data_IF_423689914498
#
_entry.id   IF_423689914498
#
_cell.length_a   1.000
_cell.length_b   1.000
_cell.length_c   1.000
_cell.angle_alpha   90.00
_cell.angle_beta   90.00
_cell.angle_gamma   90.00
#
_symmetry.space_group_name_H-M   'P 1'
#
loop_
_entity.id
_entity.type
_entity.pdbx_description
1 polymer ?
#
# COMPACT_ATOMS: atom_id res chain seq x y z
N UNK A 1 1.33 34.08 19.28
CA UNK A 1 0.09 34.79 17.83
C UNK A 1 0.85 33.54 16.88
N UNK A 2 -0.35 33.68 15.95
CA UNK A 2 -0.45 32.98 14.51
C UNK A 2 -1.08 34.04 13.74
N UNK A 3 -0.79 33.28 12.26
CA UNK A 3 -0.82 33.78 11.00
C UNK A 3 -1.78 32.95 10.18
N UNK A 4 -2.52 33.53 9.38
CA UNK A 4 -3.51 32.92 8.45
C UNK A 4 -2.56 32.41 7.19
N UNK A 5 -2.63 31.60 6.42
CA UNK A 5 -2.38 31.28 4.99
C UNK A 5 -3.07 30.43 4.35
N UNK A 6 -3.69 30.62 3.14
CA UNK A 6 -4.52 29.94 2.03
C UNK A 6 -3.76 28.79 1.81
N UNK A 7 -4.02 27.43 1.24
CA UNK A 7 -3.46 26.72 0.68
C UNK A 7 -4.37 25.88 -0.06
N UNK A 8 -3.70 25.16 -1.68
CA UNK A 8 -4.73 24.42 -1.77
C UNK A 8 -4.19 23.05 -2.22
N UNK A 9 -5.25 21.97 -1.46
CA UNK A 9 -4.65 20.59 -0.97
C UNK A 9 -4.81 20.18 -2.96
N UNK A 10 -3.89 19.50 -3.53
CA UNK A 10 -3.31 19.21 -4.81
C UNK A 10 -4.46 17.34 -5.17
N UNK A 11 -5.66 18.24 -5.26
CA UNK A 11 -6.41 16.36 -5.24
C UNK A 11 -7.51 17.22 -6.22
N UNK A 12 -8.05 16.42 -6.98
CA UNK A 12 -9.69 16.73 -7.46
C UNK A 12 -11.07 16.59 -6.88
N UNK A 13 -11.63 17.54 -7.35
CA UNK A 13 -13.22 17.54 -6.57
C UNK A 13 -13.62 16.51 -6.85
N UNK A 14 -13.38 15.29 -7.99
CA UNK A 14 -13.77 14.21 -7.86
C UNK A 14 -13.43 13.05 -6.65
N UNK A 15 -12.43 12.98 -6.04
CA UNK A 15 -11.97 12.57 -5.29
C UNK A 15 -12.87 12.84 -3.79
N UNK A 16 -12.47 14.18 -3.61
CA UNK A 16 -13.08 15.09 -2.13
C UNK A 16 -14.80 13.76 -2.36
N UNK A 17 -15.38 14.47 -3.73
CA UNK A 17 -16.83 14.09 -3.90
C UNK A 17 -17.03 12.42 -3.38
N UNK A 18 -15.97 11.54 -4.22
CA UNK A 18 -16.17 10.15 -4.03
C UNK A 18 -15.94 10.09 -2.23
N UNK A 19 -15.05 10.29 -1.74
CA UNK A 19 -14.75 10.28 -0.20
C UNK A 19 -15.86 10.39 0.04
N UNK A 20 -16.34 11.76 0.39
CA UNK A 20 -17.67 12.29 1.14
C UNK A 20 -18.79 11.26 0.69
N UNK A 21 -18.85 10.80 -0.74
CA UNK A 21 -20.31 9.68 -0.99
C UNK A 21 -20.07 8.17 -0.41
N UNK A 22 -18.84 7.77 0.10
CA UNK A 22 -18.38 6.56 0.87
C UNK A 22 -18.95 6.84 2.48
N UNK A 23 -18.33 8.30 2.76
CA UNK A 23 -18.78 7.88 4.76
C UNK A 23 -20.22 8.61 4.47
N UNK A 24 -21.03 9.15 3.51
CA UNK A 24 -22.38 9.17 4.07
C UNK A 24 -22.95 7.53 3.71
N UNK A 25 -22.61 7.49 3.03
CA UNK A 25 -23.20 5.88 2.87
C UNK A 25 -22.91 5.13 4.03
N UNK A 26 -21.76 4.82 4.46
CA UNK A 26 -21.01 4.42 6.08
C UNK A 26 -22.16 5.00 6.93
N UNK A 27 -22.42 6.65 7.26
CA UNK A 27 -23.02 7.52 8.05
C UNK A 27 -24.59 6.42 7.94
N UNK A 28 -25.48 6.53 6.83
CA UNK A 28 -25.96 5.41 6.55
C UNK A 28 -26.63 4.81 6.85
N UNK A 29 -25.17 3.47 6.39
CA UNK A 29 -25.57 2.26 7.47
C UNK A 29 -25.46 1.88 8.92
N UNK A 30 -24.65 2.94 9.36
CA UNK A 30 -24.77 2.68 10.82
C UNK A 30 -25.98 3.61 11.61
N UNK A 31 -27.21 4.13 10.81
CA UNK A 31 -28.18 4.94 11.30
C UNK A 31 -27.54 5.74 12.51
N UNK A 32 -26.23 6.98 11.83
CA UNK A 32 -25.63 7.98 12.31
C UNK A 32 -26.75 8.84 12.22
N UNK A 33 -27.49 9.69 13.83
CA UNK A 33 -28.44 10.21 13.53
C UNK A 33 -28.48 11.66 13.04
N UNK A 34 -28.87 12.48 12.80
CA UNK A 34 -28.65 14.16 12.44
C UNK A 34 -28.43 15.01 13.66
N UNK A 35 -27.40 15.90 12.84
CA UNK A 35 -26.90 16.57 13.89
C UNK A 35 -25.47 15.88 15.30
N UNK A 36 -25.55 14.75 15.07
CA UNK A 36 -24.61 14.16 15.87
C UNK A 36 -23.11 14.27 15.41
N UNK A 37 -22.49 14.65 14.32
CA UNK A 37 -21.33 14.94 13.68
C UNK A 37 -20.78 16.28 13.41
N UNK A 38 -19.83 16.76 14.00
CA UNK A 38 -19.55 17.87 14.22
C UNK A 38 -19.10 18.51 12.34
N UNK A 39 -18.55 17.43 11.57
CA UNK A 39 -18.22 18.04 10.24
C UNK A 39 -19.45 16.97 9.27
N UNK A 40 -19.93 17.69 8.11
CA UNK A 40 -20.14 16.98 7.07
C UNK A 40 -19.33 16.44 6.69
N UNK A 41 -19.61 15.59 5.87
CA UNK A 41 -19.18 14.29 5.06
C UNK A 41 -17.73 14.96 4.14
N UNK A 42 -18.27 15.68 3.11
CA UNK A 42 -17.50 16.98 2.56
C UNK A 42 -16.19 17.39 3.38
N UNK A 43 -16.22 17.94 4.33
CA UNK A 43 -15.38 18.50 5.50
C UNK A 43 -14.77 17.36 5.97
N UNK A 44 -14.82 16.22 6.08
CA UNK A 44 -14.94 14.91 6.71
C UNK A 44 -13.51 14.16 5.51
N UNK A 45 -14.07 14.60 4.62
CA UNK A 45 -13.53 14.15 3.20
C UNK A 45 -11.99 14.58 3.04
N UNK A 46 -12.17 15.67 2.73
CA UNK A 46 -11.34 17.03 2.85
C UNK A 46 -10.18 16.98 4.20
N UNK A 47 -10.32 16.48 5.06
CA UNK A 47 -9.56 16.06 6.52
C UNK A 47 -8.56 15.24 6.40
N UNK A 48 -9.10 14.43 5.90
CA UNK A 48 -8.71 12.86 5.32
C UNK A 48 -7.79 12.92 4.02
N UNK A 49 -7.93 13.49 2.95
CA UNK A 49 -7.49 13.52 1.72
C UNK A 49 -5.68 14.33 2.18
N UNK A 50 -6.63 15.41 2.88
CA UNK A 50 -4.85 16.28 3.33
C UNK A 50 -3.68 15.65 4.57
N UNK A 51 -4.69 14.60 5.68
CA UNK A 51 -3.83 13.68 6.11
C UNK A 51 -3.11 13.18 5.14
N UNK A 52 -3.76 11.91 4.22
CA UNK A 52 -3.20 11.28 3.13
C UNK A 52 -1.43 11.55 2.55
N UNK A 53 -2.51 13.37 1.75
CA UNK A 53 -1.16 13.51 0.87
C UNK A 53 -0.07 14.19 1.54
N UNK A 54 -0.57 15.40 2.60
CA UNK A 54 0.58 16.08 3.39
C UNK A 54 1.01 15.61 4.35
N UNK A 55 0.58 14.27 4.93
CA UNK A 55 0.83 13.94 6.62
C UNK A 55 0.65 15.18 7.50
N UNK A 56 -0.45 15.85 7.43
CA UNK A 56 -0.43 17.14 8.33
C UNK A 56 -0.65 16.54 9.64
N UNK A 57 -0.21 17.37 10.35
CA UNK A 57 -0.37 16.73 11.86
C UNK A 57 -2.16 17.30 12.63
N UNK A 58 -2.43 15.81 13.41
CA UNK A 58 -3.78 15.82 13.48
C UNK A 58 -4.31 16.73 14.55
N UNK A 59 -3.19 17.96 15.19
CA UNK A 59 -3.63 18.94 16.25
C UNK A 59 -3.99 19.60 14.87
N UNK A 60 -3.20 20.17 14.27
CA UNK A 60 -3.18 21.35 12.89
C UNK A 60 -4.74 20.85 12.41
N UNK A 61 -4.97 19.80 11.81
CA UNK A 61 -6.66 19.39 11.16
C UNK A 61 -7.58 19.64 12.01
N UNK A 62 -7.45 19.02 12.97
CA UNK A 62 -8.12 19.51 14.55
C UNK A 62 -8.72 21.30 14.59
N UNK A 63 -7.80 21.81 14.65
CA UNK A 63 -7.77 23.12 14.54
C UNK A 63 -7.94 23.90 13.07
N UNK A 64 -7.59 23.48 12.56
CA UNK A 64 -8.39 24.03 11.05
C UNK A 64 -9.66 23.73 10.83
N UNK A 65 -10.22 22.58 11.15
CA UNK A 65 -11.29 22.44 11.59
C UNK A 65 -12.60 22.70 12.85
N UNK A 66 -11.97 23.19 13.82
CA UNK A 66 -12.72 23.38 15.28
C UNK A 66 -13.46 22.43 15.71
N UNK A 67 -12.66 21.00 15.69
CA UNK A 67 -13.25 20.05 16.72
C UNK A 67 -11.88 19.31 17.42
N UNK A 68 -12.28 18.72 18.27
CA UNK A 68 -11.72 18.02 19.29
C UNK A 68 -10.46 17.15 18.48
N UNK A 69 -9.25 16.93 19.17
CA UNK A 69 -8.37 16.23 18.30
C UNK A 69 -8.78 14.33 18.05
N UNK A 70 -9.12 14.32 19.22
CA UNK A 70 -10.06 12.91 19.15
C UNK A 70 -11.07 12.43 17.60
N UNK A 71 -11.84 13.58 17.54
CA UNK A 71 -12.89 13.44 16.74
C UNK A 71 -11.97 13.69 15.27
N UNK A 72 -11.07 14.24 15.45
CA UNK A 72 -10.10 14.35 13.94
C UNK A 72 -9.62 13.07 14.06
N UNK A 73 -9.13 12.32 14.45
CA UNK A 73 -8.30 10.88 14.93
C UNK A 73 -9.72 9.59 14.78
N UNK A 74 -10.87 9.78 14.97
CA UNK A 74 -11.86 9.13 14.44
C UNK A 74 -12.42 9.66 13.19
N UNK A 75 -12.60 10.44 12.57
CA UNK A 75 -12.83 10.71 11.11
C UNK A 75 -11.60 10.67 10.17
N UNK A 76 -10.52 10.82 10.35
CA UNK A 76 -9.06 10.46 9.78
C UNK A 76 -9.55 8.18 9.68
N UNK A 77 -9.75 7.84 10.23
CA UNK A 77 -10.05 6.28 10.81
C UNK A 77 -10.81 5.50 10.28
N UNK A 78 -12.39 6.40 10.43
CA UNK A 78 -13.45 5.83 9.48
C UNK A 78 -13.26 6.34 7.80
N UNK A 79 -12.34 7.30 7.48
CA UNK A 79 -12.21 7.75 6.31
C UNK A 79 -10.97 6.79 5.53
N UNK A 80 -10.24 6.17 6.41
CA UNK A 80 -8.89 4.92 5.68
C UNK A 80 -10.09 3.62 5.86
N UNK A 81 -11.33 3.28 6.56
CA UNK A 81 -11.47 2.10 7.05
C UNK A 81 -12.73 1.89 5.36
N UNK A 82 -13.15 3.32 5.03
CA UNK A 82 -14.22 3.39 4.19
C UNK A 82 -13.39 3.22 3.12
N UNK A 83 -12.19 3.86 2.56
CA UNK A 83 -11.73 3.33 1.34
C UNK A 83 -11.14 2.04 1.43
N UNK A 84 -10.94 1.66 2.77
CA UNK A 84 -9.94 0.20 2.42
C UNK A 84 -10.75 -0.73 2.10
N UNK A 85 -11.82 -0.50 2.33
CA UNK A 85 -13.35 -1.81 1.89
C UNK A 85 -13.63 -1.85 0.30
N UNK A 86 -13.17 -0.45 -0.35
CA UNK A 86 -12.82 -0.76 -1.17
C UNK A 86 -12.28 -1.37 -2.03
N UNK A 87 -11.10 -1.95 -1.64
CA UNK A 87 -9.66 -2.49 -2.03
C UNK A 87 -10.43 -4.05 -2.97
N UNK A 88 -9.63 -4.59 -4.31
CA UNK A 88 -9.91 -5.37 -4.96
C UNK A 88 -9.88 -6.46 -3.99
N UNK A 89 -10.46 -7.49 -4.76
CA UNK A 89 -9.71 -8.97 -4.01
C UNK A 89 -8.54 -8.86 -5.47
N UNK A 90 -7.50 -9.84 -5.01
CA UNK A 90 -6.41 -9.83 -5.31
C UNK A 90 -6.86 -10.93 -6.84
N UNK A 91 -7.83 -11.81 -6.72
CA UNK A 91 -8.26 -12.33 -7.88
C UNK A 91 -9.25 -11.74 -9.09
N UNK A 92 -9.68 -10.23 -8.26
CA UNK A 92 -10.48 -9.30 -9.16
C UNK A 92 -9.53 -8.45 -10.06
N UNK A 93 -8.63 -7.80 -9.20
CA UNK A 93 -7.06 -7.03 -9.82
C UNK A 93 -6.89 -8.06 -10.91
N UNK A 94 -6.28 -9.86 -10.84
CA UNK A 94 -6.05 -9.84 -11.65
C UNK A 94 -6.47 -11.05 -12.93
N UNK A 95 -7.92 -11.05 -12.27
CA UNK A 95 -8.80 -10.97 -13.46
C UNK A 95 -8.43 -9.43 -14.52
N UNK A 96 -8.85 -8.70 -13.90
CA UNK A 96 -8.81 -7.21 -14.62
C UNK A 96 -7.90 -7.11 -15.26
N UNK A 97 -6.22 -7.70 -14.86
CA UNK A 97 -5.12 -7.44 -15.45
C UNK A 97 -5.33 -8.53 -16.73
N UNK A 98 -6.10 -9.67 -16.57
CA UNK A 98 -5.72 -10.37 -17.69
C UNK A 98 -6.81 -9.80 -18.79
N UNK A 99 -8.12 -9.21 -18.77
CA UNK A 99 -8.50 -8.69 -19.31
C UNK A 99 -8.11 -7.61 -20.46
N UNK A 100 -7.35 -6.97 -19.80
CA UNK A 100 -6.86 -6.10 -20.36
C UNK A 100 -5.73 -6.27 -20.70
N UNK A 101 -4.56 -7.52 -21.04
CA UNK A 101 -3.73 -8.01 -21.96
C UNK A 101 -2.57 -7.82 -21.61
N UNK A 102 -2.52 -8.21 -20.16
CA UNK A 102 -1.25 -7.95 -19.34
C UNK A 102 -0.49 -8.74 -19.38
N UNK A 103 0.76 -9.32 -20.17
CA UNK A 103 1.30 -10.57 -20.33
C UNK A 103 2.14 -10.78 -18.78
N UNK A 104 2.09 -10.07 -17.98
CA UNK A 104 2.90 -10.25 -16.61
C UNK A 104 2.93 -9.13 -15.23
N UNK A 105 2.56 -9.70 -14.35
CA UNK A 105 2.56 -8.99 -13.06
C UNK A 105 3.93 -8.44 -12.28
N UNK A 106 4.06 -8.14 -11.72
CA UNK A 106 5.50 -7.81 -10.57
C UNK A 106 5.03 -7.66 -9.20
N UNK A 107 5.18 -8.44 -8.09
CA UNK A 107 5.24 -9.21 -6.94
C UNK A 107 6.82 -8.20 -6.35
N UNK A 108 6.31 -7.13 -5.92
CA UNK A 108 7.26 -6.77 -4.56
C UNK A 108 7.28 -6.20 -3.23
N UNK A 109 8.02 -6.32 -2.42
CA UNK A 109 7.51 -5.46 -0.90
C UNK A 109 8.35 -4.33 -0.93
N UNK A 110 7.20 -3.54 -0.26
CA UNK A 110 7.89 -2.43 0.31
C UNK A 110 7.40 -2.20 2.15
N UNK A 111 8.85 -1.54 2.61
CA UNK A 111 8.57 -1.00 3.87
C UNK A 111 8.60 -0.34 4.21
N UNK A 112 7.30 0.33 5.00
CA UNK A 112 6.45 1.60 5.27
C UNK A 112 7.19 2.05 6.69
N UNK A 113 7.85 2.89 6.53
CA UNK A 113 8.59 3.31 7.89
C UNK A 113 7.78 3.87 8.62
N UNK A 114 7.78 3.19 9.88
CA UNK A 114 7.35 3.91 11.60
C UNK A 114 8.29 4.43 12.14
N UNK A 115 8.15 4.98 13.11
CA UNK A 115 8.63 5.18 14.21
C UNK A 115 9.24 4.40 14.82
N UNK A 116 9.98 4.24 16.13
CA UNK A 116 10.94 3.15 16.84
C UNK A 116 9.89 2.75 17.47
N UNK A 117 9.38 1.30 17.48
CA UNK A 117 8.28 0.13 18.22
C UNK A 117 9.25 -0.82 18.67
N UNK A 118 8.98 -0.93 20.15
CA UNK A 118 9.87 -1.63 20.75
C UNK A 118 8.56 -2.83 21.22
N UNK A 119 8.56 -3.80 20.30
CA UNK A 119 8.12 -4.89 19.93
C UNK A 119 8.96 -6.44 20.15
N UNK A 120 8.68 -6.96 21.18
CA UNK A 120 9.63 -8.23 21.08
C UNK A 120 9.45 -9.07 20.04
N UNK A 121 10.53 -8.95 18.93
CA UNK A 121 10.61 -10.39 18.08
C UNK A 121 10.62 -11.84 18.68
N UNK A 122 10.70 -12.88 17.95
CA UNK A 122 10.70 -13.94 17.70
C UNK A 122 12.25 -15.08 18.41
N UNK A 123 13.03 -14.08 17.81
CA UNK A 123 14.34 -13.85 18.52
C UNK A 123 14.88 -13.11 19.66
N UNK A 124 15.40 -13.52 20.88
CA UNK A 124 15.41 -12.42 21.73
C UNK A 124 16.68 -10.96 21.27
N UNK A 125 16.13 -10.29 21.55
CA UNK A 125 16.60 -9.14 21.27
C UNK A 125 16.80 -8.54 19.79
N UNK A 126 15.68 -9.22 19.23
CA UNK A 126 15.72 -8.68 17.76
C UNK A 126 13.77 -8.26 18.18
N UNK A 127 14.04 -6.66 17.51
CA UNK A 127 12.32 -6.42 17.24
C UNK A 127 11.59 -6.33 16.36
N UNK A 128 10.52 -7.20 16.43
CA UNK A 128 9.56 -7.45 15.34
C UNK A 128 9.44 -6.34 13.96
N UNK A 129 9.06 -5.31 14.57
CA UNK A 129 9.59 -4.19 13.59
C UNK A 129 10.01 -3.47 12.38
N UNK A 130 11.49 -4.38 13.23
CA UNK A 130 12.85 -4.08 12.69
C UNK A 130 13.33 -4.27 11.59
N UNK A 131 13.45 -3.85 10.55
CA UNK A 131 14.25 -4.79 9.38
C UNK A 131 15.60 -4.85 9.47
N UNK A 132 16.24 -5.66 9.18
CA UNK A 132 17.55 -5.42 9.05
C UNK A 132 18.06 -5.05 7.51
N UNK A 133 17.32 -5.35 6.56
CA UNK A 133 17.27 -5.25 5.16
C UNK A 133 17.79 -3.58 4.99
N UNK A 134 16.17 -3.10 5.57
CA UNK A 134 16.19 -1.47 5.18
C UNK A 134 17.07 -0.59 6.73
N UNK A 135 17.38 -1.17 7.82
CA UNK A 135 17.71 -0.45 9.21
C UNK A 135 17.28 0.34 9.50
N UNK A 136 15.40 0.24 9.60
CA UNK A 136 14.56 0.97 10.00
C UNK A 136 13.40 0.69 10.42
N UNK A 137 12.71 0.83 11.85
CA UNK A 137 11.12 0.14 12.14
C UNK A 137 10.30 0.60 10.75
N UNK A 138 9.44 -0.73 10.57
CA UNK A 138 8.47 -0.48 9.87
C UNK A 138 7.48 -1.47 9.23
N UNK A 139 6.76 -1.59 8.85
CA UNK A 139 5.42 -2.66 8.09
C UNK A 139 5.70 -3.03 6.92
N UNK A 140 5.98 -4.51 6.73
CA UNK A 140 6.42 -4.59 5.13
C UNK A 140 4.90 -4.78 4.26
N UNK A 141 4.67 -4.19 3.56
CA UNK A 141 3.57 -4.77 2.69
C UNK A 141 4.03 -5.38 0.80
N UNK A 142 2.94 -6.43 0.48
CA UNK A 142 3.22 -6.89 -0.57
C UNK A 142 2.82 -5.96 -1.45
N UNK A 143 2.98 -5.64 -2.73
CA UNK A 143 2.52 -4.84 -3.78
C UNK A 143 2.55 -5.85 -5.06
N UNK A 144 1.14 -6.06 -5.78
CA UNK A 144 1.11 -6.51 -6.82
C UNK A 144 0.80 -5.53 -7.99
N UNK A 145 1.55 -5.48 -9.09
CA UNK A 145 1.87 -3.90 -10.26
C UNK A 145 1.52 -4.78 -11.19
N UNK A 146 1.27 -3.92 -12.60
CA UNK A 146 1.18 -4.40 -14.10
C UNK A 146 2.56 -4.14 -14.22
N UNK A 147 2.71 -4.27 -15.50
CA UNK A 147 4.24 -4.21 -16.77
C UNK A 147 4.73 -2.98 -16.41
N UNK A 148 3.77 -1.73 -16.55
CA UNK A 148 4.41 -0.33 -16.50
C UNK A 148 4.45 0.49 -14.77
N UNK A 149 4.47 -0.83 -14.23
CA UNK A 149 4.53 -0.16 -12.54
C UNK A 149 3.17 0.61 -11.95
N UNK A 150 1.97 0.06 -12.33
CA UNK A 150 0.81 0.58 -11.87
C UNK A 150 0.46 -0.09 -10.60
N UNK A 151 0.25 0.13 -9.75
CA UNK A 151 -0.23 -0.72 -8.79
C UNK A 151 -1.65 -0.93 -8.40
N UNK A 152 -1.66 -2.56 -8.53
CA UNK A 152 -3.00 -3.33 -8.47
C UNK A 152 -3.87 -3.44 -7.46
N UNK A 153 -2.80 -3.81 -6.19
CA UNK A 153 -3.61 -4.85 -5.25
C UNK A 153 -1.99 -4.10 -4.11
N UNK A 154 -2.41 -4.46 -2.98
CA UNK A 154 -1.51 -4.37 -1.99
C UNK A 154 -2.26 -5.50 -0.66
N UNK A 155 -0.94 -5.86 0.24
CA UNK A 155 -1.73 -6.85 1.23
C UNK A 155 -2.13 -6.10 2.79
N UNK A 156 -2.40 -6.49 3.19
CA UNK A 156 -2.35 -6.71 4.53
C UNK A 156 -0.78 -6.10 5.43
N UNK A 157 -0.45 -5.90 6.76
CA UNK A 157 0.98 -5.32 7.04
C UNK A 157 1.47 -7.08 7.45
N UNK A 158 3.00 -7.19 7.32
CA UNK A 158 3.46 -7.70 8.05
C UNK A 158 4.30 -7.28 8.55
N UNK A 159 5.57 -7.90 10.05
CA UNK A 159 6.49 -7.32 10.48
C UNK A 159 7.76 -7.37 9.79
N UNK A 160 8.12 -5.27 9.80
CA UNK A 160 9.27 -5.23 8.83
C UNK A 160 10.60 -6.17 9.04
N UNK A 161 10.88 -7.01 10.01
CA UNK A 161 11.85 -7.70 10.37
C UNK A 161 11.43 -9.30 9.32
N UNK A 162 10.41 -9.27 8.50
CA UNK A 162 9.81 -10.85 7.92
C UNK A 162 10.10 -10.65 6.67
N UNK A 163 11.02 -11.64 6.26
CA UNK A 163 11.37 -11.53 4.93
C UNK A 163 10.28 -11.43 3.36
N UNK A 164 10.19 -11.27 2.85
CA UNK A 164 9.12 -10.88 1.41
C UNK A 164 8.75 -12.36 1.45
N UNK A 165 9.08 -13.45 0.90
CA UNK A 165 8.55 -15.03 0.79
C UNK A 165 8.20 -15.38 2.09
N UNK A 166 8.43 -14.72 3.43
CA UNK A 166 7.63 -15.20 4.79
C UNK A 166 5.86 -14.46 4.60
N UNK A 167 6.21 -12.79 4.41
CA UNK A 167 5.30 -12.12 4.17
C UNK A 167 3.87 -12.94 3.25
N UNK A 168 4.56 -12.75 1.81
CA UNK A 168 3.65 -13.82 0.79
C UNK A 168 3.04 -14.63 1.44
N UNK A 169 4.00 -16.11 2.23
CA UNK A 169 3.39 -17.33 2.42
C UNK A 169 2.21 -17.07 3.98
N UNK A 170 2.65 -16.00 4.75
CA UNK A 170 1.13 -15.58 5.30
C UNK A 170 0.37 -15.09 4.62
N UNK A 171 -0.19 -14.82 3.45
CA UNK A 171 -1.17 -14.67 3.32
C UNK A 171 -1.40 -15.71 1.58
N UNK A 172 -1.98 -16.36 2.50
CA UNK A 172 -2.58 -17.78 1.23
C UNK A 172 -3.30 -17.25 -0.13
N UNK A 173 -3.72 -16.19 0.16
CA UNK A 173 -4.51 -15.76 -0.97
C UNK A 173 -3.65 -15.10 -2.18
N UNK A 174 -2.08 -14.53 -1.94
CA UNK A 174 -1.25 -14.03 -2.56
C UNK A 174 -0.94 -15.36 -3.67
N UNK A 175 -0.40 -16.08 -2.97
CA UNK A 175 0.21 -17.19 -3.50
C UNK A 175 -1.02 -17.64 -3.93
N UNK A 176 -1.96 -18.51 -3.82
CA UNK A 176 -2.91 -18.93 -4.89
C UNK A 176 -2.88 -18.57 -5.83
N UNK A 177 -3.81 -17.21 -5.64
CA UNK A 177 -3.96 -16.42 -7.07
C UNK A 177 -2.92 -16.06 -7.81
N UNK A 178 -1.45 -15.87 -7.69
CA UNK A 178 -0.53 -15.88 -7.94
C UNK A 178 -0.08 -17.08 -9.06
N UNK A 179 -0.40 -18.54 -8.58
CA UNK A 179 -0.16 -19.49 -9.08
C UNK A 179 -1.18 -19.61 -10.21
N UNK A 180 -2.51 -19.32 -9.91
CA UNK A 180 -3.26 -19.65 -11.02
C UNK A 180 -3.47 -18.64 -11.87
N UNK A 181 -2.61 -17.40 -11.93
CA UNK A 181 -2.14 -16.43 -12.70
C UNK A 181 -1.11 -16.89 -13.95
N UNK A 182 -0.19 -17.43 -12.84
CA UNK A 182 0.94 -17.89 -14.15
C UNK A 182 0.65 -19.62 -14.62
N UNK A 183 -0.11 -20.55 -13.87
CA UNK A 183 -0.79 -21.76 -14.54
C UNK A 183 -1.63 -21.67 -15.86
N UNK A 184 -2.46 -19.79 -15.82
CA UNK A 184 -2.70 -19.56 -17.13
C UNK A 184 -2.17 -18.96 -18.56
N UNK A 185 -0.70 -18.79 -18.02
CA UNK A 185 0.53 -19.01 -19.32
C UNK A 185 0.97 -17.50 -18.88
N UNK A 186 0.33 -16.58 -17.92
CA UNK A 186 1.01 -15.30 -17.80
C UNK A 186 2.65 -15.28 -16.72
N UNK A 187 3.60 -14.13 -16.58
CA UNK A 187 4.35 -14.20 -15.52
C UNK A 187 3.98 -13.78 -13.98
N UNK A 188 4.41 -13.98 -13.18
CA UNK A 188 4.77 -13.47 -12.46
C UNK A 188 6.31 -13.10 -11.56
N UNK A 189 6.93 -11.94 -11.82
CA UNK A 189 8.09 -11.46 -11.94
C UNK A 189 8.10 -10.57 -10.15
N UNK A 190 9.64 -11.40 -9.70
CA UNK A 190 9.50 -11.00 -8.80
C UNK A 190 11.11 -10.78 -8.39
N UNK A 191 11.45 -10.20 -7.02
CA UNK A 191 12.98 -10.60 -6.86
C UNK A 191 13.46 -11.96 -5.76
N UNK A 192 15.04 -11.26 -5.62
CA UNK A 192 15.08 -12.65 -4.94
C UNK A 192 14.93 -12.96 -3.81
N UNK A 193 14.08 -11.80 -2.73
CA UNK A 193 13.32 -11.90 -1.39
C UNK A 193 11.81 -13.20 -1.71
N UNK A 194 11.66 -13.10 -2.67
CA UNK A 194 10.99 -14.21 -3.22
C UNK A 194 11.31 -15.84 -3.09
N UNK A 195 12.80 -15.59 -3.11
CA UNK A 195 13.31 -17.19 -3.22
C UNK A 195 12.69 -18.18 -2.32
N UNK A 196 11.82 -19.39 -2.69
CA UNK A 196 11.79 -20.44 -2.32
C UNK A 196 10.27 -21.22 -3.05
N UNK A 197 9.08 -20.63 -3.95
CA UNK A 197 8.34 -20.50 -4.68
C UNK A 197 8.45 -20.08 -6.12
N UNK A 198 9.32 -21.34 -6.75
CA UNK A 198 10.10 -21.12 -8.19
C UNK A 198 8.69 -21.78 -9.32
N UNK A 199 7.49 -22.37 -8.52
CA UNK A 199 6.73 -22.27 -9.66
C UNK A 199 5.52 -21.42 -9.75
N UNK A 200 5.93 -20.41 -8.67
CA UNK A 200 4.88 -19.39 -8.56
C UNK A 200 5.77 -17.85 -9.06
N UNK A 201 6.93 -17.59 -8.84
CA UNK A 201 7.80 -16.30 -9.01
C UNK A 201 9.10 -16.99 -9.85
N UNK A 202 8.58 -16.33 -11.20
CA UNK A 202 9.59 -15.52 -11.77
C UNK A 202 11.17 -14.63 -11.01
N UNK A 203 12.69 -15.46 -10.93
CA UNK A 203 12.96 -15.00 -10.32
C UNK A 203 14.22 -14.64 -10.90
N UNK A 204 15.28 -14.15 -10.53
CA UNK A 204 16.87 -13.71 -11.13
C UNK A 204 17.52 -15.23 -10.78
N UNK A 205 18.28 -16.12 -12.06
CA UNK A 205 19.80 -16.46 -11.42
C UNK A 205 20.29 -15.67 -10.52
N UNK A 206 20.55 -16.68 -9.60
CA UNK A 206 21.60 -16.59 -8.54
C UNK A 206 22.67 -17.06 -8.84
N UNK A 207 24.02 -16.10 -8.55
CA UNK A 207 25.75 -16.65 -8.34
C UNK A 207 25.65 -17.67 -7.51
N UNK A 208 26.59 -18.72 -7.76
CA UNK A 208 26.98 -19.75 -6.43
C UNK A 208 28.33 -18.99 -5.96
N UNK A 209 28.63 -19.54 -4.67
CA UNK A 209 29.82 -19.34 -3.83
C UNK A 209 30.55 -18.78 -4.99
N UNK A 210 31.50 -19.80 -5.82
CA UNK A 210 32.79 -19.55 -6.66
C UNK A 210 32.61 -19.34 -7.94
N UNK A 211 31.21 -19.27 -8.39
CA UNK A 211 30.98 -19.43 -10.21
C UNK A 211 30.50 -17.67 -10.02
N UNK A 212 30.48 -18.06 -12.08
CA UNK A 212 30.08 -16.97 -12.69
C UNK A 212 29.15 -17.51 -13.52
N UNK A 213 27.45 -16.16 -13.41
CA UNK A 213 26.58 -16.95 -14.33
C UNK A 213 27.04 -17.01 -15.78
N UNK A 214 26.50 -18.54 -16.71
CA UNK A 214 26.48 -17.96 -17.56
C UNK A 214 26.39 -16.98 -18.39
N UNK A 215 26.63 -16.81 -19.61
CA UNK A 215 26.01 -15.90 -20.27
C UNK A 215 24.16 -15.64 -20.66
N UNK A 216 23.97 -16.96 -21.16
CA UNK A 216 22.36 -16.77 -21.04
C UNK A 216 21.50 -16.47 -20.02
N UNK A 217 22.33 -17.05 -18.73
CA UNK A 217 22.18 -16.66 -17.31
C UNK A 217 21.87 -15.23 -17.33
N UNK A 218 22.75 -14.47 -17.71
CA UNK A 218 23.58 -13.12 -17.44
C UNK A 218 22.51 -12.22 -18.43
N UNK A 219 22.16 -12.71 -19.51
CA UNK A 219 21.41 -12.49 -20.49
C UNK A 219 19.48 -12.26 -20.04
N UNK A 220 18.92 -12.92 -19.88
CA UNK A 220 18.13 -13.99 -18.81
C UNK A 220 17.95 -12.40 -17.82
N UNK A 221 18.98 -12.80 -16.40
CA UNK A 221 18.98 -11.31 -15.47
C UNK A 221 18.51 -9.64 -16.28
N UNK A 222 19.57 -9.67 -16.88
CA UNK A 222 19.34 -8.21 -17.46
C UNK A 222 17.34 -8.59 -18.30
N UNK A 223 16.90 -8.69 -18.72
CA UNK A 223 15.48 -8.61 -19.36
C UNK A 223 14.82 -8.84 -17.42
N UNK A 224 14.83 -9.83 -17.04
CA UNK A 224 14.11 -9.59 -15.80
C UNK A 224 14.28 -8.57 -14.69
N UNK A 225 15.65 -8.15 -14.59
CA UNK A 225 16.29 -6.47 -14.14
C UNK A 225 15.29 -5.39 -14.71
N UNK A 226 15.45 -4.99 -16.10
CA UNK A 226 14.28 -4.47 -16.86
C UNK A 226 12.74 -4.44 -16.79
N UNK A 227 12.62 -5.27 -16.68
CA UNK A 227 11.13 -5.82 -16.81
C UNK A 227 11.06 -4.99 -15.20
N UNK A 228 11.26 -5.94 -13.98
CA UNK A 228 10.96 -5.80 -12.75
C UNK A 228 10.71 -4.28 -12.29
N UNK A 229 12.28 -3.78 -12.70
CA UNK A 229 12.12 -2.80 -12.11
C UNK A 229 11.18 -1.24 -11.86
N UNK A 230 10.23 -1.47 -13.21
CA UNK A 230 8.99 -1.07 -13.08
C UNK A 230 8.22 -1.33 -11.57
N UNK A 231 8.25 -2.49 -11.36
CA UNK A 231 7.58 -2.58 -10.02
C UNK A 231 8.18 -1.63 -9.20
N UNK A 232 9.05 -1.35 -8.97
CA UNK A 232 9.75 -0.26 -7.82
C UNK A 232 8.99 1.45 -8.25
N UNK A 233 8.60 1.52 -9.28
CA UNK A 233 7.59 2.73 -9.43
C UNK A 233 6.22 2.34 -8.99
N UNK A 234 5.13 1.39 -8.72
CA UNK A 234 4.36 1.19 -8.00
C UNK A 234 4.60 1.53 -6.91
N UNK A 235 5.55 1.16 -6.09
CA UNK A 235 6.00 1.26 -4.57
C UNK A 235 6.34 2.61 -4.43
N UNK A 236 6.61 4.06 -5.62
CA UNK A 236 7.15 4.81 -5.63
C UNK A 236 5.54 5.65 -5.76
N UNK A 237 4.79 5.15 -6.98
CA UNK A 237 3.44 6.13 -6.59
C UNK A 237 2.71 6.53 -5.20
N UNK A 238 2.82 5.34 -5.03
CA UNK A 238 1.88 4.92 -3.26
C UNK A 238 3.31 5.95 -2.28
N UNK A 239 3.94 5.75 -1.89
CA UNK A 239 4.47 6.70 -1.00
C UNK A 239 5.09 8.31 -1.44
N UNK A 240 4.96 8.39 -2.84
CA UNK A 240 5.29 10.00 -3.27
C UNK A 240 3.76 10.39 -3.23
N UNK A 241 3.18 10.43 -3.91
CA UNK A 241 2.02 10.78 -3.73
C UNK A 241 1.10 10.96 -2.39
N UNK A 242 0.98 9.70 -1.49
CA UNK A 242 0.53 10.16 0.50
C UNK A 242 2.04 9.98 1.03
N UNK A 243 2.42 11.19 1.40
CA UNK A 243 3.28 11.54 2.42
C UNK A 243 3.03 10.65 3.67
N UNK A 244 1.62 10.02 4.19
CA UNK A 244 1.48 9.29 5.18
C UNK A 244 2.03 8.08 5.24
N UNK A 245 2.64 7.60 3.87
CA UNK A 245 3.08 6.25 3.74
C UNK A 245 4.59 6.64 4.01
N UNK A 246 5.29 7.67 3.98
CA UNK A 246 6.55 7.61 4.08
C UNK A 246 7.07 7.12 5.39
N UNK A 247 6.29 8.07 6.53
CA UNK A 247 6.70 7.54 7.89
C UNK A 247 5.18 7.61 8.49
N UNK A 248 5.34 6.29 8.78
CA UNK A 248 3.52 5.88 9.73
C UNK A 248 3.88 6.41 10.96
N UNK A 249 2.98 7.29 12.24
CA UNK A 249 3.51 7.45 13.42
C UNK A 249 2.08 6.83 14.17
N UNK A 250 1.70 5.35 13.98
CA UNK A 250 0.63 5.18 15.03
C UNK A 250 0.94 3.45 14.82
N UNK A 251 -0.08 2.78 15.05
CA UNK A 251 0.11 1.31 15.76
C UNK A 251 0.22 0.70 13.96
N UNK A 252 0.97 0.19 13.83
CA UNK A 252 1.79 -0.09 12.16
C UNK A 252 0.87 -1.41 11.96
N UNK A 253 -0.04 -2.22 12.40
CA UNK A 253 -0.65 -2.97 11.90
C UNK A 253 -1.74 -2.42 11.56
N UNK A 254 -2.17 -1.23 11.28
CA UNK A 254 -2.99 -0.27 10.47
C UNK A 254 -2.61 -0.03 9.08
N UNK A 255 -1.19 -0.24 8.83
CA UNK A 255 -0.42 -0.09 7.78
C UNK A 255 -1.33 -0.62 6.62
N UNK A 256 -1.63 -2.10 6.85
CA UNK A 256 -2.18 -2.45 5.46
C UNK A 256 -4.19 -1.77 4.97
N UNK A 257 -4.56 -1.10 6.01
CA UNK A 257 -5.76 -0.58 5.66
C UNK A 257 -5.39 0.74 5.48
N UNK A 258 -4.02 1.44 5.50
CA UNK A 258 -3.97 2.68 5.11
C UNK A 258 -3.62 2.66 3.84
N UNK A 259 -2.63 1.44 3.41
CA UNK A 259 -2.26 1.16 2.09
C UNK A 259 -2.71 1.06 0.73
N UNK A 260 -3.83 -0.06 1.42
CA UNK A 260 -5.16 -0.44 0.72
C UNK A 260 -5.80 1.35 0.25
N UNK A 261 -6.15 2.07 1.41
CA UNK A 261 -6.58 3.46 1.11
C UNK A 261 -6.11 4.36 0.47
N UNK A 262 -4.99 4.27 0.44
CA UNK A 262 -3.93 5.15 -0.35
C UNK A 262 -4.36 4.49 -2.35
N UNK A 263 -4.45 3.38 -2.13
CA UNK A 263 -4.45 2.60 -3.63
C UNK A 263 -5.82 3.01 -4.22
N UNK A 264 -6.42 3.02 -3.21
CA UNK A 264 -7.95 3.38 -4.21
C UNK A 264 -8.34 4.68 -4.46
N UNK A 265 -7.83 6.04 -3.71
CA UNK A 265 -7.16 7.10 -3.83
C UNK A 265 -6.42 7.42 -4.90
N UNK A 266 -5.87 6.63 -5.39
CA UNK A 266 -4.68 6.82 -6.58
C UNK A 266 -5.57 6.14 -7.86
N UNK A 267 -6.12 4.86 -7.63
CA UNK A 267 -6.97 4.57 -8.72
C UNK A 267 -8.51 5.43 -9.48
N UNK A 268 -8.82 6.04 -8.37
CA UNK A 268 -9.51 7.12 -8.31
C UNK A 268 -9.38 8.30 -9.37
N UNK A 269 -8.36 8.87 -8.38
CA UNK A 269 -7.51 10.30 -9.21
C UNK A 269 -7.36 9.97 -10.31
N UNK A 270 -6.80 9.10 -11.09
CA UNK A 270 -5.92 8.59 -12.43
C UNK A 270 -7.22 7.58 -13.20
N UNK A 271 -8.42 7.86 -12.53
CA UNK A 271 -9.70 7.11 -13.27
C UNK A 271 -8.75 5.38 -13.93
N UNK A 272 -7.74 4.94 -13.20
CA UNK A 272 -7.42 3.67 -13.65
C UNK A 272 -7.13 2.14 -12.76
N UNK A 273 -7.67 1.54 -12.94
CA UNK A 273 -7.87 0.15 -12.08
C UNK A 273 -6.90 -0.96 -12.28
N UNK A 274 -6.34 -0.55 -13.79
CA UNK A 274 -5.50 -1.88 -14.47
C UNK A 274 -4.45 -1.28 -15.07
#
# INVERSE_FOLDING_TARGET
MSVAYTAVLNVSEGSVLFLSGLLHAERVRRGTRKGRRALGTYKQAVLVLRWFLDDTRMLALARDNAIAVSTAYDYRDEGIAVLAARRPSLHGALLAAKAAGHSHVIVDGTLIHTDRISTPGPTRGVDLWWSGKHRHHGGNIQVVSTPDGWPLWTSDVRPGREHDMSAARANPELLARITDWVSDGALALADLGYEGEPATFTIPFKKTQDGRLAVDEQACNALHGALRCLGERANSLLKTTYKALRRYRGCPWRLGSITAAALILLHHEHHRTT
#
